data_IF_461428143314
#
_entry.id   IF_461428143314
#
_cell.length_a   1.000
_cell.length_b   1.000
_cell.length_c   1.000
_cell.angle_alpha   90.00
_cell.angle_beta   90.00
_cell.angle_gamma   90.00
#
_symmetry.space_group_name_H-M   'P 1'
#
loop_
_entity.id
_entity.type
_entity.pdbx_description
1 polymer ?
#
# COMPACT_ATOMS: atom_id res chain seq x y z
N UNK A 1 -11.95 15.56 5.16
CA UNK A 1 -10.85 14.97 4.76
C UNK A 1 -9.95 14.81 5.54
N UNK A 2 -9.35 13.66 5.54
CA UNK A 2 -8.21 12.90 6.62
C UNK A 2 -7.30 12.56 5.83
N UNK A 3 -6.27 12.12 6.66
CA UNK A 3 -5.11 11.77 6.14
C UNK A 3 -4.67 10.63 6.49
N UNK A 4 -4.52 9.52 5.43
CA UNK A 4 -3.94 8.22 5.90
C UNK A 4 -2.45 7.77 5.44
N UNK A 5 -2.31 7.46 6.31
CA UNK A 5 -0.65 6.47 6.60
C UNK A 5 -0.75 5.65 6.43
N UNK A 6 -0.34 5.25 5.20
CA UNK A 6 -0.06 3.61 4.78
C UNK A 6 1.18 3.34 4.80
N UNK A 7 1.20 1.87 4.53
CA UNK A 7 2.31 1.48 4.01
C UNK A 7 2.53 0.87 2.76
N UNK A 8 3.46 0.96 2.36
CA UNK A 8 4.18 0.01 0.84
C UNK A 8 5.01 -1.13 1.17
N UNK A 9 5.07 -1.67 0.83
CA UNK A 9 5.92 -3.01 1.05
C UNK A 9 6.54 -3.92 -0.62
N UNK A 10 7.80 -3.60 -0.76
CA UNK A 10 8.24 -3.85 -2.30
C UNK A 10 8.78 -4.70 -2.36
N UNK A 11 8.43 -5.91 -3.05
CA UNK A 11 8.95 -7.45 -3.33
C UNK A 11 9.76 -7.46 -4.81
N UNK A 12 10.81 -7.68 -4.68
CA UNK A 12 11.68 -7.48 -5.96
C UNK A 12 11.26 -8.95 -6.54
N UNK A 13 11.11 -9.01 -8.07
CA UNK A 13 10.65 -10.47 -8.49
C UNK A 13 11.74 -11.37 -9.08
N UNK A 14 11.81 -12.32 -9.24
CA UNK A 14 13.03 -13.19 -10.25
C UNK A 14 13.18 -12.50 -11.05
N UNK A 15 12.04 -12.56 -11.49
CA UNK A 15 11.90 -12.22 -13.52
C UNK A 15 12.02 -10.57 -13.99
N UNK A 16 12.65 -9.66 -12.37
CA UNK A 16 12.75 -8.31 -12.75
C UNK A 16 11.15 -7.74 -11.89
N UNK A 17 11.80 -6.63 -11.51
CA UNK A 17 10.56 -5.75 -11.82
C UNK A 17 10.12 -6.39 -10.17
N UNK A 18 8.99 -5.42 -9.58
CA UNK A 18 8.69 -5.44 -8.69
C UNK A 18 7.30 -5.56 -7.96
N UNK A 19 7.04 -6.32 -6.74
CA UNK A 19 5.61 -6.01 -6.29
C UNK A 19 5.18 -5.14 -5.75
N UNK A 20 4.56 -4.59 -5.11
CA UNK A 20 3.88 -3.89 -4.19
C UNK A 20 2.96 -3.72 -3.74
N UNK A 21 2.67 -4.13 -2.02
CA UNK A 21 1.84 -4.33 -1.47
C UNK A 21 1.33 -3.34 -0.65
N UNK A 22 0.16 -3.01 0.30
CA UNK A 22 -0.30 -1.70 0.91
C UNK A 22 -1.45 -3.07 1.83
N UNK A 23 -0.79 -3.26 2.90
CA UNK A 23 -1.18 -4.28 3.83
C UNK A 23 -2.75 -3.49 4.74
N UNK A 24 -2.63 -2.33 5.08
CA UNK A 24 -3.59 -1.76 5.64
C UNK A 24 -4.48 -1.78 4.65
N UNK A 25 -4.78 -2.07 3.68
CA UNK A 25 -6.25 -1.43 3.01
C UNK A 25 -6.15 -3.08 1.58
N UNK A 26 -5.35 -3.86 2.26
CA UNK A 26 -5.13 -5.24 1.52
C UNK A 26 -5.25 -5.00 -0.31
N UNK A 27 -4.39 -4.31 -1.05
CA UNK A 27 -4.07 -4.08 -2.09
C UNK A 27 -2.78 -4.32 -2.56
N UNK A 28 -2.51 -4.90 -3.68
CA UNK A 28 -1.24 -4.48 -4.41
C UNK A 28 -1.27 -4.13 -5.66
N UNK A 29 -0.07 -4.29 -6.31
CA UNK A 29 0.37 -3.64 -7.83
C UNK A 29 1.26 -4.50 -7.93
N UNK A 30 2.47 -4.21 -8.95
CA UNK A 30 3.65 -4.03 -9.84
C UNK A 30 3.69 -3.37 -10.64
N UNK A 31 5.48 -3.10 -10.84
CA UNK A 31 5.58 -1.92 -11.63
C UNK A 31 7.05 -2.95 -11.86
N UNK A 32 7.52 -2.34 -13.36
CA UNK A 32 9.31 -2.56 -13.63
C UNK A 32 10.44 -2.09 -12.62
N UNK A 33 9.77 -0.72 -12.19
CA UNK A 33 10.86 0.00 -11.07
C UNK A 33 9.95 0.43 -9.61
N UNK A 34 10.77 0.40 -8.60
CA UNK A 34 10.21 1.73 -7.29
C UNK A 34 9.38 2.24 -7.69
N UNK A 35 9.57 3.19 -8.71
CA UNK A 35 8.82 4.24 -8.73
C UNK A 35 7.40 4.19 -9.52
N UNK A 36 7.62 3.38 -10.52
CA UNK A 36 6.67 2.51 -11.89
C UNK A 36 5.28 1.83 -10.28
N UNK A 37 5.85 0.85 -9.49
CA UNK A 37 5.33 -0.09 -8.67
C UNK A 37 4.52 0.68 -7.71
N UNK A 38 4.77 1.80 -7.54
CA UNK A 38 4.89 3.13 -6.42
C UNK A 38 3.26 3.61 -7.13
N UNK A 39 3.83 4.30 -8.15
CA UNK A 39 2.69 4.83 -9.02
C UNK A 39 1.33 4.06 -9.65
N UNK A 40 1.62 2.87 -9.66
CA UNK A 40 0.50 2.01 -10.12
C UNK A 40 0.05 2.33 -8.63
N UNK A 41 0.41 1.39 -8.13
CA UNK A 41 -0.16 1.45 -6.27
C UNK A 41 -1.39 2.60 -5.82
N UNK A 42 -1.00 3.45 -6.40
CA UNK A 42 -1.40 5.06 -6.20
C UNK A 42 -2.59 5.62 -6.77
N UNK A 43 -2.37 4.99 -8.18
CA UNK A 43 -3.56 4.69 -8.67
C UNK A 43 -4.95 4.10 -8.17
N UNK A 44 -4.59 2.79 -7.78
CA UNK A 44 -5.71 1.89 -7.28
C UNK A 44 -6.33 2.35 -5.46
N UNK A 45 -5.17 3.14 -4.98
CA UNK A 45 -5.31 3.25 -3.63
C UNK A 45 -6.89 3.54 -3.17
N UNK A 46 -7.25 4.64 -3.71
CA UNK A 46 -7.97 5.74 -3.35
C UNK A 46 -9.29 4.74 -3.50
N UNK A 47 -9.91 3.96 -4.60
CA UNK A 47 -10.67 2.75 -4.51
C UNK A 47 -10.78 1.79 -3.45
N UNK A 48 -9.67 1.41 -3.41
CA UNK A 48 -9.85 0.70 -2.02
C UNK A 48 -9.87 1.10 -0.49
N UNK A 49 -9.24 2.33 -0.26
CA UNK A 49 -9.23 2.95 0.87
C UNK A 49 -11.04 3.19 1.23
N UNK A 50 -11.45 4.00 0.12
CA UNK A 50 -13.10 3.87 0.19
C UNK A 50 -13.62 2.98 0.90
N UNK A 51 -13.45 1.97 -0.08
CA UNK A 51 -13.85 0.44 0.12
C UNK A 51 -13.86 -0.04 1.99
N UNK A 52 -12.17 -0.35 1.90
CA UNK A 52 -12.39 -0.28 3.42
C UNK A 52 -12.97 0.82 4.63
N UNK A 53 -12.78 1.85 4.29
CA UNK A 53 -13.09 3.19 5.37
C UNK A 53 -15.01 2.55 5.32
N UNK A 54 -15.63 1.91 4.42
CA UNK A 54 -17.36 1.48 4.32
C UNK A 54 -17.60 0.68 5.05
N UNK A 55 -16.46 -0.96 4.62
CA UNK A 55 -16.80 -1.72 5.13
C UNK A 55 -16.20 -1.68 6.72
N UNK A 56 -15.90 -1.34 7.34
CA UNK A 56 -14.83 -1.26 8.94
C UNK A 56 -14.37 -0.25 9.67
N UNK A 57 -15.88 0.69 9.92
CA UNK A 57 -16.00 1.95 10.11
C UNK A 57 -15.23 1.43 11.84
N UNK A 58 -15.14 0.50 12.25
CA UNK A 58 -15.06 0.28 13.29
C UNK A 58 -13.43 -0.57 13.88
N UNK A 59 -13.10 -0.71 12.86
CA UNK A 59 -11.62 -1.73 12.92
C UNK A 59 -10.32 -0.99 12.72
N UNK A 60 -9.79 -1.20 13.60
CA UNK A 60 -8.05 -0.84 13.69
C UNK A 60 -7.53 -0.90 12.69
N UNK A 61 -7.77 -0.72 11.40
CA UNK A 61 -7.68 -0.97 9.98
C UNK A 61 -6.14 -0.47 10.00
N UNK A 62 -5.63 0.78 10.37
CA UNK A 62 -4.42 1.71 10.36
C UNK A 62 -3.18 1.06 11.69
N UNK A 63 -3.49 0.48 12.43
CA UNK A 63 -3.21 -0.24 14.08
C UNK A 63 -1.55 -0.61 13.02
N UNK A 64 -1.69 -1.57 12.19
CA UNK A 64 0.13 -2.36 11.72
C UNK A 64 1.25 -1.74 11.52
N UNK A 65 1.76 -1.68 12.96
CA UNK A 65 3.22 -1.15 12.18
C UNK A 65 3.64 -2.71 11.72
N UNK A 66 3.13 -3.27 10.30
CA UNK A 66 4.08 -4.38 9.79
C UNK A 66 5.51 -3.92 9.00
N UNK A 67 6.96 -4.53 9.90
CA UNK A 67 7.75 -4.67 8.93
C UNK A 67 8.38 -5.73 8.76
N UNK A 68 9.09 -5.68 7.69
CA UNK A 68 9.30 -6.75 6.85
C UNK A 68 10.71 -6.51 6.55
N UNK A 69 11.57 -7.32 7.48
CA UNK A 69 12.91 -7.00 7.36
C UNK A 69 13.21 -7.93 5.93
N UNK A 70 14.59 -6.78 5.31
CA UNK A 70 14.99 -7.43 4.12
C UNK A 70 13.78 -6.85 2.63
N UNK A 71 12.66 -6.25 3.01
CA UNK A 71 11.80 -5.61 2.20
C UNK A 71 12.01 -4.39 2.07
N UNK A 72 12.25 -3.84 0.50
CA UNK A 72 12.02 -1.93 0.37
C UNK A 72 10.56 -1.77 1.21
N UNK A 73 10.41 -0.65 2.35
CA UNK A 73 9.85 -0.30 2.83
C UNK A 73 9.32 1.35 2.83
N UNK A 74 8.08 1.61 2.22
CA UNK A 74 8.06 3.20 2.19
C UNK A 74 6.40 3.42 3.00
N UNK A 75 6.38 5.00 3.64
CA UNK A 75 5.25 5.41 3.95
C UNK A 75 4.71 6.48 2.99
N UNK A 76 3.36 6.32 2.92
CA UNK A 76 2.84 7.43 2.29
C UNK A 76 1.87 8.05 3.27
N UNK A 77 1.33 8.90 2.95
CA UNK A 77 0.25 9.80 3.12
C UNK A 77 -1.15 10.15 1.95
N UNK A 78 -2.27 9.58 2.17
CA UNK A 78 -3.23 9.54 1.43
C UNK A 78 -4.01 10.50 1.85
N UNK A 79 -5.00 11.33 1.58
CA UNK A 79 -5.92 12.48 1.60
C UNK A 79 -7.23 11.13 0.47
N UNK A 80 -8.19 11.19 2.13
CA UNK A 80 -9.43 11.15 1.65
C UNK A 80 -11.09 11.88 2.54
#
# INVERSE_FOLDING_TARGET
MRDYNLSLVFLPQDAGGYTVICPEINCFSDGETLDEAENNIREIIPYFLEKAIKDDEDSDLFSSGMTMPGKVFREITVKA
#
